data_IF_310600566314
#
_entry.id   IF_310600566314
#
_cell.length_a   1.000
_cell.length_b   1.000
_cell.length_c   1.000
_cell.angle_alpha   90.00
_cell.angle_beta   90.00
_cell.angle_gamma   90.00
#
_symmetry.space_group_name_H-M   'P 1'
#
loop_
_entity.id
_entity.type
_entity.pdbx_description
1 polymer ?
#
# COMPACT_ATOMS: atom_id res chain seq x y z
N UNK A 1 -4.62 -10.25 12.58
CA UNK A 1 -4.91 -9.11 13.31
C UNK A 1 -5.48 -8.35 13.32
N UNK A 2 -6.89 -7.53 13.63
CA UNK A 2 -7.55 -6.41 13.22
C UNK A 2 -6.34 -5.32 13.90
N UNK A 3 -6.89 -4.39 12.96
CA UNK A 3 -5.69 -3.27 12.96
C UNK A 3 -6.69 -2.37 14.39
N UNK A 4 -5.90 -1.94 15.23
CA UNK A 4 -6.07 -0.94 16.49
C UNK A 4 -6.48 0.07 15.84
N UNK A 5 -6.97 1.69 17.01
CA UNK A 5 -7.63 2.90 16.18
C UNK A 5 -6.33 3.24 15.15
N UNK A 6 -6.47 3.68 13.98
CA UNK A 6 -6.27 4.34 12.54
C UNK A 6 -5.39 5.85 12.98
N UNK A 7 -4.58 6.21 12.72
CA UNK A 7 -4.25 7.61 12.62
C UNK A 7 -4.34 8.30 11.27
N UNK A 8 -3.94 9.56 11.29
CA UNK A 8 -4.61 9.94 10.32
C UNK A 8 -3.56 9.90 9.21
N UNK A 9 -2.30 9.19 8.76
CA UNK A 9 -1.65 8.96 8.37
C UNK A 9 -1.87 7.50 7.70
N UNK A 10 -2.21 6.32 8.77
CA UNK A 10 -2.95 5.72 7.86
C UNK A 10 -3.93 5.73 6.97
N UNK A 11 -4.80 6.67 7.63
CA UNK A 11 -6.07 6.82 6.85
C UNK A 11 -5.82 7.33 5.37
N UNK A 12 -4.87 8.02 5.31
CA UNK A 12 -4.37 9.00 3.98
C UNK A 12 -3.36 7.78 3.17
N UNK A 13 -3.05 6.93 3.68
CA UNK A 13 -2.32 6.21 2.66
C UNK A 13 -3.47 5.07 2.20
N UNK A 14 -4.39 4.91 3.11
CA UNK A 14 -5.07 3.85 2.72
C UNK A 14 -6.29 4.54 1.54
N UNK A 15 -6.55 5.81 2.05
CA UNK A 15 -7.52 6.64 1.07
C UNK A 15 -6.68 6.06 -0.69
N UNK A 16 -5.68 6.14 -0.88
CA UNK A 16 -5.22 6.10 -2.34
C UNK A 16 -5.37 5.00 -2.62
N UNK A 17 -5.66 3.65 -2.40
CA UNK A 17 -5.87 2.22 -3.08
C UNK A 17 -7.25 2.24 -4.19
N UNK A 18 -8.41 2.90 -3.31
CA UNK A 18 -9.58 2.64 -4.25
C UNK A 18 -9.44 3.74 -5.71
N UNK A 19 -8.64 4.97 -5.46
CA UNK A 19 -8.64 5.52 -6.80
C UNK A 19 -7.63 5.21 -7.44
N UNK A 20 -6.61 4.92 -6.84
CA UNK A 20 -5.66 3.87 -8.06
C UNK A 20 -5.91 3.02 -8.57
N UNK A 21 -6.78 1.93 -8.15
CA UNK A 21 -7.56 1.37 -8.55
C UNK A 21 -8.56 0.86 -9.59
N UNK A 22 -9.40 2.25 -10.02
CA UNK A 22 -10.24 2.43 -10.82
C UNK A 22 -9.52 3.56 -11.68
N UNK A 23 -8.51 4.33 -11.55
CA UNK A 23 -7.67 4.58 -12.60
C UNK A 23 -7.04 3.51 -13.50
N UNK A 24 -6.18 2.23 -12.76
CA UNK A 24 -5.84 1.37 -13.14
C UNK A 24 -6.56 0.93 -13.94
N UNK A 25 -7.77 0.50 -13.64
CA UNK A 25 -8.92 -0.54 -14.62
C UNK A 25 -9.10 0.67 -15.89
N UNK A 26 -9.62 1.88 -16.18
CA UNK A 26 -9.69 2.77 -17.16
C UNK A 26 -8.25 2.66 -17.99
N UNK A 27 -7.57 3.07 -17.24
CA UNK A 27 -5.92 2.83 -18.31
C UNK A 27 -5.89 1.89 -18.99
N UNK A 28 -6.22 0.32 -18.21
CA UNK A 28 -6.23 -1.07 -19.07
C UNK A 28 -7.58 -1.10 -19.87
N UNK A 29 -8.16 -0.50 -19.67
CA UNK A 29 -9.55 -0.46 -20.42
C UNK A 29 -8.94 0.45 -22.60
N UNK A 30 -8.23 1.28 -22.01
CA UNK A 30 -7.76 2.57 -22.71
C UNK A 30 -6.96 1.84 -23.42
N UNK A 31 -6.45 0.88 -23.10
CA UNK A 31 -4.75 -0.14 -23.56
C UNK A 31 -3.27 0.82 -23.00
N UNK A 32 -3.70 2.05 -22.09
CA UNK A 32 -2.74 2.24 -21.75
C UNK A 32 -1.90 1.95 -20.55
N UNK A 33 -0.96 0.66 -20.98
CA UNK A 33 -0.35 -0.19 -20.51
C UNK A 33 0.87 0.58 -19.12
N UNK A 34 1.18 1.24 -20.31
CA UNK A 34 2.76 2.12 -19.44
C UNK A 34 1.94 3.09 -18.45
N UNK A 35 0.92 3.59 -18.23
CA UNK A 35 0.25 4.51 -17.37
C UNK A 35 -0.69 3.80 -16.36
N UNK A 36 -0.77 2.60 -16.99
CA UNK A 36 -1.52 1.79 -15.74
C UNK A 36 -0.32 1.19 -14.79
N UNK A 37 1.07 1.33 -15.45
CA UNK A 37 1.97 0.51 -14.67
C UNK A 37 2.32 1.62 -13.60
N UNK A 38 2.94 2.78 -14.56
CA UNK A 38 2.99 3.93 -13.64
C UNK A 38 1.93 4.11 -12.75
N UNK A 39 1.17 4.29 -12.68
CA UNK A 39 0.01 3.95 -11.28
C UNK A 39 0.33 3.11 -10.04
N UNK A 40 0.54 1.67 -10.78
CA UNK A 40 0.83 0.91 -9.78
C UNK A 40 2.42 1.09 -8.98
N UNK A 41 3.19 1.95 -9.68
CA UNK A 41 4.18 2.25 -9.02
C UNK A 41 4.61 3.53 -8.19
N UNK A 42 3.35 4.30 -8.21
CA UNK A 42 2.76 5.46 -7.47
C UNK A 42 2.38 4.97 -5.92
N UNK A 43 1.70 3.84 -6.11
CA UNK A 43 1.41 2.93 -4.82
C UNK A 43 2.72 2.45 -3.78
N UNK A 44 3.17 1.87 -4.76
CA UNK A 44 4.77 1.47 -4.29
C UNK A 44 5.62 2.73 -3.50
N UNK A 45 5.40 3.76 -4.00
CA UNK A 45 6.23 4.80 -3.43
C UNK A 45 5.66 5.49 -2.62
N UNK A 46 4.07 5.40 -2.46
CA UNK A 46 3.20 5.68 -0.94
C UNK A 46 3.48 4.77 -0.19
N UNK A 47 3.64 3.17 -0.08
CA UNK A 47 4.14 2.20 0.76
C UNK A 47 5.23 2.72 1.66
N UNK A 48 6.55 3.04 0.89
CA UNK A 48 7.69 3.25 1.27
C UNK A 48 7.75 4.97 1.77
N UNK A 49 6.63 5.48 1.52
CA UNK A 49 6.66 6.85 2.57
C UNK A 49 5.79 6.69 3.47
N UNK A 50 4.97 5.57 4.26
CA UNK A 50 4.29 4.85 5.11
C UNK A 50 5.16 4.66 5.72
N UNK A 51 5.86 3.39 5.33
CA UNK A 51 7.74 3.13 5.79
C UNK A 51 8.23 4.10 6.78
N UNK A 52 8.66 5.18 5.88
CA UNK A 52 9.47 6.06 6.58
C UNK A 52 8.47 7.25 7.42
N UNK A 53 7.30 7.40 6.93
CA UNK A 53 6.61 8.49 8.48
C UNK A 53 6.10 7.44 9.35
N UNK A 54 5.84 5.83 9.42
CA UNK A 54 5.71 5.78 10.47
C UNK A 54 6.55 5.09 11.21
N UNK A 55 7.80 4.96 10.66
CA UNK A 55 9.23 4.32 11.04
C UNK A 55 9.03 2.77 11.97
N UNK A 56 8.86 1.90 11.49
CA UNK A 56 8.31 0.66 11.94
C UNK A 56 9.41 0.00 13.29
N UNK A 57 10.45 0.38 12.78
CA UNK A 57 11.79 -0.39 13.43
C UNK A 57 11.82 0.54 14.70
N UNK A 58 11.29 1.73 14.73
CA UNK A 58 11.23 2.21 16.32
C UNK A 58 10.13 1.80 17.22
N UNK A 59 8.90 1.29 16.50
CA UNK A 59 8.09 1.23 17.21
C UNK A 59 8.23 0.03 17.45
N UNK A 60 9.07 -0.98 17.04
CA UNK A 60 9.70 -2.12 17.73
C UNK A 60 9.79 -2.39 18.89
N UNK A 61 11.08 -1.23 18.91
CA UNK A 61 11.81 -0.63 20.17
C UNK A 61 11.23 -1.25 21.52
N UNK A 62 9.53 -0.60 21.53
CA UNK A 62 8.72 -0.08 22.65
C UNK A 62 7.98 -1.29 22.89
N UNK A 63 7.23 -1.93 23.93
CA UNK A 63 6.57 -2.94 23.72
C UNK A 63 5.16 -2.38 24.33
N UNK A 64 4.90 -0.90 24.51
CA UNK A 64 3.65 -0.51 24.54
C UNK A 64 3.20 -0.10 23.36
N UNK A 65 3.71 -0.14 22.71
CA UNK A 65 3.61 0.55 20.99
C UNK A 65 3.34 -0.78 20.09
N UNK A 66 3.20 -1.96 20.45
CA UNK A 66 2.56 -2.90 19.74
C UNK A 66 1.69 -3.26 19.31
N UNK A 67 0.65 -2.13 19.75
CA UNK A 67 -0.67 -2.10 19.03
C UNK A 67 -0.47 -1.47 17.61
N UNK A 68 0.54 -0.13 17.46
CA UNK A 68 0.32 0.57 16.55
C UNK A 68 1.26 -0.16 15.63
N UNK A 69 2.28 -0.97 15.59
CA UNK A 69 3.23 -1.27 15.04
C UNK A 69 2.14 -2.64 14.03
N UNK A 70 1.45 -3.41 15.14
CA UNK A 70 0.90 -4.52 14.31
C UNK A 70 -0.27 -3.84 13.43
N UNK A 71 -0.71 -2.41 13.64
CA UNK A 71 -1.64 -1.55 12.74
C UNK A 71 -0.66 -1.17 11.47
N UNK A 72 0.26 -0.95 11.66
CA UNK A 72 1.45 -0.25 10.41
C UNK A 72 2.10 -1.55 9.69
N UNK A 73 1.97 -2.32 10.16
CA UNK A 73 2.56 -3.83 9.58
C UNK A 73 1.28 -4.26 8.70
N UNK A 74 0.05 -4.18 9.84
CA UNK A 74 -1.12 -4.82 8.65
C UNK A 74 -1.42 -4.06 7.68
N UNK A 75 -1.33 -2.73 7.63
CA UNK A 75 -1.23 -2.16 6.34
C UNK A 75 -0.42 -2.21 5.15
N UNK A 76 0.77 -2.34 5.65
CA UNK A 76 2.05 -2.73 4.72
C UNK A 76 1.78 -3.94 4.15
N UNK A 77 1.14 -4.86 4.64
CA UNK A 77 1.03 -6.23 4.15
C UNK A 77 0.03 -6.21 3.33
N UNK A 78 -1.32 -5.56 3.20
CA UNK A 78 -2.71 -5.15 2.86
C UNK A 78 -2.33 -4.45 1.71
N UNK A 79 -1.28 -3.24 1.88
CA UNK A 79 -1.12 -2.34 0.49
C UNK A 79 -0.15 -3.69 -0.80
N UNK A 80 0.83 -4.27 -0.11
CA UNK A 80 1.59 -5.22 -1.12
C UNK A 80 0.26 -6.34 -1.58
N UNK A 81 -0.32 -6.95 -0.57
CA UNK A 81 -0.80 -7.86 -1.34
C UNK A 81 -2.27 -7.48 -2.73
N UNK A 82 -2.42 -5.77 -2.15
CA UNK A 82 -3.20 -5.44 -3.52
C UNK A 82 -2.04 -4.80 -4.71
N UNK A 83 -1.26 -4.33 -4.38
CA UNK A 83 0.39 -3.82 -5.11
C UNK A 83 0.50 -4.89 -6.81
N UNK A 84 0.70 -6.25 -5.92
CA UNK A 84 0.94 -7.73 -6.60
C UNK A 84 -0.12 -8.20 -7.43
N UNK A 85 -1.47 -7.88 -6.92
CA UNK A 85 -2.62 -8.37 -7.69
C UNK A 85 -2.76 -7.45 -9.00
N UNK A 86 -2.58 -6.18 -8.70
CA UNK A 86 -2.18 -4.76 -9.94
C UNK A 86 -1.70 -4.86 -11.01
N UNK A 87 0.14 -5.56 -10.34
CA UNK A 87 1.24 -6.14 -11.03
C UNK A 87 1.24 -7.12 -12.08
N UNK A 88 0.22 -8.66 -11.32
CA UNK A 88 -0.18 -9.83 -12.34
C UNK A 88 -0.19 -9.31 -13.56
N UNK A 89 -0.79 -8.56 -13.93
CA UNK A 89 -0.87 -8.52 -15.95
C UNK A 89 0.33 -8.04 -16.35
N UNK A 90 1.72 -7.57 -15.77
CA UNK A 90 2.36 -7.27 -16.25
C UNK A 90 3.93 -7.98 -15.85
N UNK A 91 3.90 -8.63 -14.83
CA UNK A 91 5.00 -9.98 -14.34
C UNK A 91 4.27 -10.72 -13.33
N UNK A 92 3.52 -11.58 -14.20
CA UNK A 92 2.83 -12.56 -13.71
C UNK A 92 3.73 -13.71 -13.04
N UNK A 93 5.02 -13.93 -12.75
CA UNK A 93 5.40 -14.83 -11.54
C UNK A 93 6.06 -14.15 -10.85
N UNK A 94 5.77 -12.88 -10.61
CA UNK A 94 6.59 -12.32 -9.64
C UNK A 94 5.03 -12.03 -7.85
N UNK A 95 4.13 -11.14 -9.09
CA UNK A 95 2.83 -11.08 -8.31
C UNK A 95 1.92 -12.15 -7.92
#
# INVERSE_FOLDING_TARGET
PAPAAADATDTAFLARFPQAIATVDEQMNDLAFNKALQTVWELVGAANKYIDDTAPWTLAKDEALRPRLATVMYNLCEAVRLIALLVKPFMPETG
#
